data_IF_741229294624
#
_entry.id   IF_741229294624
#
_cell.length_a   1.000
_cell.length_b   1.000
_cell.length_c   1.000
_cell.angle_alpha   90.00
_cell.angle_beta   90.00
_cell.angle_gamma   90.00
#
_symmetry.space_group_name_H-M   'P 1'
#
loop_
_entity.id
_entity.type
_entity.pdbx_description
1 polymer ?
#
# COMPACT_ATOMS: atom_id res chain seq x y z
N UNK A 1 -3.29 17.55 -10.36
CA UNK A 1 -2.64 17.29 -8.93
C UNK A 1 -4.06 17.10 -8.28
N UNK A 2 -3.94 16.08 -7.54
CA UNK A 2 -4.82 15.37 -6.89
C UNK A 2 -5.86 16.37 -5.53
N UNK A 3 -6.73 16.33 -5.80
CA UNK A 3 -7.73 17.40 -4.74
C UNK A 3 -7.64 17.00 -3.23
N UNK A 4 -7.03 17.76 -2.14
CA UNK A 4 -7.11 17.54 -0.80
C UNK A 4 -8.17 16.49 -0.58
N UNK A 5 -9.25 16.84 -1.00
CA UNK A 5 -10.80 16.17 -1.07
C UNK A 5 -10.62 14.11 -1.68
N UNK A 6 -9.86 14.44 -2.83
CA UNK A 6 -9.71 12.79 -2.91
C UNK A 6 -8.85 12.44 -1.82
N UNK A 7 -7.90 12.11 -1.36
CA UNK A 7 -6.63 12.36 -0.01
C UNK A 7 -8.03 11.77 1.02
N UNK A 8 -8.69 12.70 1.41
CA UNK A 8 -9.76 12.91 2.53
C UNK A 8 -10.44 11.06 2.22
N UNK A 9 -11.36 11.38 0.98
CA UNK A 9 -12.30 10.55 0.51
C UNK A 9 -11.27 8.97 0.66
N UNK A 10 -9.97 8.57 0.46
CA UNK A 10 -9.18 7.33 0.25
C UNK A 10 -8.86 7.15 1.60
N UNK A 11 -8.37 8.60 2.50
CA UNK A 11 -8.25 7.91 3.91
C UNK A 11 -10.18 7.24 4.84
N UNK A 12 -11.09 7.83 4.06
CA UNK A 12 -12.52 7.48 4.53
C UNK A 12 -12.84 6.12 4.36
N UNK A 13 -12.52 5.60 3.32
CA UNK A 13 -12.22 3.88 2.22
C UNK A 13 -11.77 2.81 3.56
N UNK A 14 -10.25 3.27 3.19
CA UNK A 14 -9.44 2.55 3.98
C UNK A 14 -10.30 2.47 5.79
N UNK A 15 -10.44 3.86 6.08
CA UNK A 15 -10.84 3.50 7.77
C UNK A 15 -12.55 2.77 7.75
N UNK A 16 -13.65 2.83 6.61
CA UNK A 16 -14.58 2.08 6.61
C UNK A 16 -14.20 0.52 5.99
N UNK A 17 -12.95 0.22 5.75
CA UNK A 17 -12.84 -1.40 4.79
C UNK A 17 -11.78 -2.08 6.42
N UNK A 18 -11.26 -0.92 7.28
CA UNK A 18 -10.29 -1.73 8.25
C UNK A 18 -11.29 -1.45 9.80
N UNK A 19 -12.31 -1.09 9.36
CA UNK A 19 -13.39 -1.12 10.47
C UNK A 19 -13.84 -2.05 11.86
N UNK A 20 -13.12 -2.93 11.18
CA UNK A 20 -13.10 -4.45 11.92
C UNK A 20 -12.04 -5.06 12.74
N UNK A 21 -10.89 -4.07 12.39
CA UNK A 21 -9.46 -3.75 12.71
C UNK A 21 -8.86 -2.51 12.48
N UNK A 22 -8.81 -2.29 13.61
CA UNK A 22 -8.55 -0.44 13.95
C UNK A 22 -6.96 -0.72 13.66
N UNK A 23 -6.26 -2.18 13.87
CA UNK A 23 -4.86 -2.02 14.01
C UNK A 23 -4.41 -1.68 12.98
N UNK A 24 -5.12 -1.95 11.98
CA UNK A 24 -4.61 -1.89 10.42
C UNK A 24 -4.66 -0.42 9.99
N UNK A 25 -5.69 -0.11 10.66
CA UNK A 25 -6.06 1.66 9.95
C UNK A 25 -4.90 2.60 10.75
N UNK A 26 -4.03 1.97 12.21
CA UNK A 26 -2.88 2.50 12.91
C UNK A 26 -1.64 2.36 12.00
N UNK A 27 -1.54 1.19 11.91
CA UNK A 27 -0.30 0.86 10.68
C UNK A 27 -0.53 1.72 9.53
N UNK A 28 -1.55 2.00 9.19
CA UNK A 28 -0.97 2.61 7.68
C UNK A 28 -0.70 4.42 7.73
N UNK A 29 -1.76 4.49 9.02
CA UNK A 29 -1.11 5.65 9.73
C UNK A 29 0.42 6.09 10.23
N UNK A 30 0.91 5.14 11.18
CA UNK A 30 2.85 4.56 11.24
C UNK A 30 3.52 4.96 9.53
N UNK A 31 2.76 3.96 9.26
CA UNK A 31 3.63 4.18 7.46
C UNK A 31 3.88 5.51 7.14
N UNK A 32 2.31 6.33 7.22
CA UNK A 32 2.55 7.45 6.60
C UNK A 32 3.14 8.37 7.62
N UNK A 33 3.27 8.35 8.63
CA UNK A 33 4.38 9.03 9.82
C UNK A 33 5.54 8.43 9.15
N UNK A 34 5.74 7.48 9.18
CA UNK A 34 7.06 7.50 8.80
C UNK A 34 7.77 8.00 7.66
N UNK A 35 6.95 7.72 6.59
CA UNK A 35 7.11 8.12 5.07
C UNK A 35 7.49 9.79 5.18
N UNK A 36 6.47 10.65 5.95
CA UNK A 36 6.22 12.20 6.24
C UNK A 36 7.78 13.09 7.36
N UNK A 37 8.04 11.80 7.82
CA UNK A 37 9.42 12.27 8.70
C UNK A 37 10.56 11.75 8.25
N UNK A 38 10.98 11.09 6.49
CA UNK A 38 12.04 10.73 5.92
C UNK A 38 12.54 9.58 6.65
N UNK A 39 11.66 9.22 7.35
CA UNK A 39 12.45 7.82 7.99
C UNK A 39 12.53 6.40 7.03
N UNK A 40 10.83 6.44 6.22
CA UNK A 40 11.29 5.50 5.50
C UNK A 40 11.02 5.90 4.29
N UNK A 41 11.59 5.54 3.00
CA UNK A 41 12.20 5.69 1.45
C UNK A 41 10.53 5.46 0.83
N UNK A 42 10.27 5.99 -0.58
CA UNK A 42 9.02 5.90 -0.64
C UNK A 42 8.94 4.50 -1.31
N UNK A 43 10.22 3.57 -1.84
CA UNK A 43 10.50 2.31 -2.01
C UNK A 43 9.43 1.46 -0.75
N UNK A 44 10.24 1.52 0.78
CA UNK A 44 9.88 1.11 2.07
C UNK A 44 8.06 1.42 1.92
N UNK A 45 7.71 2.48 1.81
CA UNK A 45 6.12 2.70 2.02
C UNK A 45 5.16 1.83 1.24
N UNK A 46 5.56 1.98 0.22
CA UNK A 46 5.20 0.91 -1.25
C UNK A 46 5.06 -0.45 -0.58
N UNK A 47 6.38 -1.08 -0.12
CA UNK A 47 6.06 -2.16 0.32
C UNK A 47 5.26 -2.55 1.46
N UNK A 48 5.59 -1.67 2.17
CA UNK A 48 4.60 -1.91 3.58
C UNK A 48 2.94 -1.67 3.57
N UNK A 49 2.48 -0.68 2.54
CA UNK A 49 1.15 -0.53 1.99
C UNK A 49 0.32 -1.45 1.59
N UNK A 50 1.50 -2.27 0.49
CA UNK A 50 1.57 -3.53 -0.47
C UNK A 50 0.48 -4.75 0.35
N UNK A 51 1.36 -4.95 1.72
CA UNK A 51 1.54 -6.14 2.47
C UNK A 51 0.37 -5.56 3.31
N UNK A 52 -0.16 -4.42 3.99
CA UNK A 52 -1.47 -3.46 4.45
C UNK A 52 -2.38 -4.28 3.46
N UNK A 53 -2.92 -3.75 2.48
CA UNK A 53 -3.60 -3.83 1.29
C UNK A 53 -3.95 -5.22 0.96
N UNK A 54 -2.73 -5.89 1.23
CA UNK A 54 -3.17 -7.92 0.58
C UNK A 54 -4.30 -8.32 1.65
N UNK A 55 -4.90 -9.12 0.36
CA UNK A 55 -6.61 -9.42 0.54
C UNK A 55 -7.70 -7.93 0.56
N UNK A 56 -6.98 -6.90 0.01
CA UNK A 56 -8.26 -5.57 0.06
C UNK A 56 -7.25 -5.08 -1.93
N UNK A 57 -8.09 -5.67 -2.82
CA UNK A 57 -7.58 -5.45 -4.10
C UNK A 57 -8.63 -3.83 -4.49
N UNK A 58 -9.57 -3.48 -3.88
CA UNK A 58 -9.81 -2.16 -4.39
C UNK A 58 -9.30 -0.97 -3.38
N UNK A 59 -8.51 -1.16 -2.15
CA UNK A 59 -7.63 -0.43 -1.39
C UNK A 59 -6.03 -0.31 -2.40
N UNK A 60 -5.78 -1.08 -3.10
CA UNK A 60 -4.58 -1.05 -3.64
C UNK A 60 -4.76 -0.06 -5.39
N UNK A 61 -6.02 -0.33 -5.87
CA UNK A 61 -6.70 -0.04 -7.00
C UNK A 61 -6.58 1.04 -6.93
N UNK A 62 -7.59 1.83 -5.39
CA UNK A 62 -7.54 3.32 -5.24
C UNK A 62 -6.17 3.79 -4.67
N UNK A 63 -5.21 3.26 -4.54
CA UNK A 63 -3.87 3.54 -4.01
C UNK A 63 -3.67 4.19 -5.13
N UNK A 64 -3.37 3.50 -6.75
CA UNK A 64 -2.88 4.18 -7.79
C UNK A 64 -2.70 5.37 -8.37
N UNK A 65 -3.56 6.07 -7.27
CA UNK A 65 -4.07 7.54 -7.61
C UNK A 65 -2.85 8.50 -7.19
N UNK A 66 -2.93 7.69 -5.86
CA UNK A 66 -1.54 8.43 -5.14
C UNK A 66 0.05 8.48 -5.70
N UNK A 67 0.38 7.00 -6.22
CA UNK A 67 1.42 6.93 -6.94
C UNK A 67 1.98 7.99 -8.16
N UNK A 68 3.18 8.35 -8.04
CA UNK A 68 3.46 9.02 -9.00
C UNK A 68 3.49 8.26 -10.46
N UNK A 69 3.96 8.74 -11.68
CA UNK A 69 4.17 8.14 -12.79
C UNK A 69 5.13 7.52 -12.76
N UNK A 70 4.80 6.16 -13.33
CA UNK A 70 5.16 5.03 -13.55
C UNK A 70 5.28 3.94 -12.56
N UNK A 71 4.99 4.49 -11.05
CA UNK A 71 4.36 3.21 -9.89
C UNK A 71 3.11 3.00 -10.09
N UNK A 72 2.69 1.63 -10.43
CA UNK A 72 1.44 0.91 -9.85
C UNK A 72 1.71 -0.04 -9.29
N UNK A 73 0.47 -0.47 -8.38
CA UNK A 73 0.34 -1.62 -7.66
C UNK A 73 -0.75 -2.22 -8.54
N UNK A 74 -0.33 -3.55 -8.30
CA UNK A 74 -1.36 -4.63 -9.06
C UNK A 74 -1.62 -5.41 -7.93
N UNK A 75 -2.95 -5.82 -7.57
CA UNK A 75 -3.71 -7.32 -6.84
C UNK A 75 -3.51 -8.14 -8.25
N UNK A 76 -2.40 -9.57 -7.52
CA UNK A 76 -2.07 -10.43 -8.30
C UNK A 76 -2.54 -11.75 -6.70
N UNK A 77 -2.81 -12.36 -7.21
CA UNK A 77 -2.96 -14.15 -7.05
C UNK A 77 -1.41 -15.03 -7.38
N UNK A 78 -0.55 -15.28 -6.73
CA UNK A 78 0.74 -16.35 -6.72
C UNK A 78 0.09 -17.65 -7.39
N UNK A 79 1.09 -18.75 -7.33
CA UNK A 79 0.72 -19.67 -8.37
C UNK A 79 -0.13 -20.73 -7.21
N UNK A 80 0.38 -20.30 -5.53
CA UNK A 80 -0.29 -21.09 -4.98
C UNK A 80 -1.69 -21.15 -4.38
N UNK A 81 -2.32 -19.55 -5.17
CA UNK A 81 -3.26 -19.40 -5.13
C UNK A 81 -3.88 -17.84 -3.86
N UNK A 82 -2.30 -17.80 -3.65
CA UNK A 82 -2.19 -16.60 -2.40
C UNK A 82 -2.67 -15.18 -2.82
N UNK A 83 -3.04 -14.82 -2.13
CA UNK A 83 -2.90 -12.97 -2.35
C UNK A 83 -1.94 -12.67 -2.19
N UNK A 84 -1.30 -11.54 -3.46
CA UNK A 84 0.22 -10.78 -3.78
C UNK A 84 -0.06 -9.88 -4.29
N UNK A 85 0.50 -8.80 -4.07
CA UNK A 85 0.53 -7.20 -4.64
C UNK A 85 2.02 -7.44 -5.56
N UNK A 86 1.11 -6.73 -6.95
CA UNK A 86 2.51 -6.46 -7.63
C UNK A 86 2.91 -5.06 -7.71
N UNK A 87 3.96 -4.18 -7.73
CA UNK A 87 4.67 -3.25 -8.21
C UNK A 87 5.31 -3.05 -9.11
N UNK A 88 4.75 -2.31 -10.28
CA UNK A 88 5.72 -2.19 -11.08
C UNK A 88 6.04 -0.43 -10.69
N UNK A 89 7.51 -0.50 -11.18
CA UNK A 89 7.89 0.82 -11.05
C UNK A 89 9.01 1.04 -12.50
N UNK A 90 8.83 2.26 -12.83
CA UNK A 90 9.64 2.76 -13.75
C UNK A 90 11.37 2.07 -14.40
N UNK A 91 11.66 1.53 -13.46
CA UNK A 91 12.85 0.22 -13.37
C UNK A 91 12.24 -1.00 -13.53
N UNK A 92 11.52 -1.39 -13.63
CA UNK A 92 11.08 -2.68 -13.92
C UNK A 92 9.77 -3.24 -13.13
N UNK A 93 9.42 -4.58 -12.88
CA UNK A 93 8.12 -5.22 -12.43
C UNK A 93 8.89 -5.71 -10.88
N UNK A 94 9.03 -5.61 -9.77
CA UNK A 94 9.40 -5.50 -8.61
C UNK A 94 8.09 -6.60 -7.87
N UNK A 95 8.03 -7.82 -7.41
CA UNK A 95 7.20 -8.86 -6.78
C UNK A 95 7.68 -8.36 -5.57
N UNK A 96 6.85 -8.03 -4.81
CA UNK A 96 7.11 -7.98 -3.19
C UNK A 96 6.37 -9.25 -2.67
N UNK A 97 7.05 -10.57 -2.19
CA UNK A 97 6.21 -11.11 -1.67
C UNK A 97 6.31 -10.93 0.17
N UNK A 98 4.93 -11.16 0.62
CA UNK A 98 4.43 -11.01 1.88
C UNK A 98 5.53 -11.12 2.91
N UNK A 99 7.05 -11.62 2.50
CA UNK A 99 7.75 -11.72 4.15
C UNK A 99 8.57 -10.71 3.99
N UNK A 100 8.65 -9.65 3.75
CA UNK A 100 9.32 -8.30 3.61
C UNK A 100 8.98 -7.93 4.66
N UNK A 101 7.86 -7.97 5.10
CA UNK A 101 7.33 -7.21 6.37
C UNK A 101 7.66 -8.23 7.69
N UNK A 102 8.63 -8.82 7.40
CA UNK A 102 9.70 -10.22 8.67
C UNK A 102 10.85 -10.06 9.04
N UNK A 103 11.38 -8.65 8.27
CA UNK A 103 12.50 -9.23 8.26
C UNK A 103 13.37 -7.52 8.98
N UNK A 104 12.72 -6.52 9.70
CA UNK A 104 13.35 -5.61 10.86
C UNK A 104 12.45 -5.33 11.56
N UNK A 105 12.13 -5.71 12.57
CA UNK A 105 11.50 -4.85 13.77
C UNK A 105 11.63 -5.48 14.82
#
# INVERSE_FOLDING_TARGET
MLSVDEAVSFLDEIKLQFQRDPGKYDRFLDIMRDFRGNVISTHEVLVRISALFNGYPELVRGFNQFLPAGYKLEPSTDSSGRSAVLLNTPQGVTMYPRDYARRDY
#
